data_IF_840794361768
#
_entry.id   IF_840794361768
#
_cell.length_a   1.000
_cell.length_b   1.000
_cell.length_c   1.000
_cell.angle_alpha   90.00
_cell.angle_beta   90.00
_cell.angle_gamma   90.00
#
_symmetry.space_group_name_H-M   'P 1'
#
loop_
_entity.id
_entity.type
_entity.pdbx_description
1 polymer ?
#
# COMPACT_ATOMS: atom_id res chain seq x y z
N UNK A 1 -22.74 39.23 47.42
CA UNK A 1 -22.21 39.55 48.71
C UNK A 1 -22.79 37.80 49.58
N UNK A 2 -21.90 37.28 50.23
CA UNK A 2 -21.70 36.63 51.51
C UNK A 2 -20.40 35.75 51.52
N UNK A 3 -19.42 36.47 52.26
CA UNK A 3 -18.31 35.93 52.94
C UNK A 3 -18.53 34.63 53.57
N UNK A 4 -17.34 33.95 53.37
CA UNK A 4 -16.70 33.42 54.85
C UNK A 4 -15.11 32.47 54.39
N UNK A 5 -14.17 33.13 55.22
CA UNK A 5 -13.38 32.20 55.27
C UNK A 5 -12.91 31.34 56.62
N UNK A 6 -11.79 30.93 55.86
CA UNK A 6 -10.62 30.46 57.42
C UNK A 6 -11.56 29.08 58.15
N UNK A 7 -10.53 28.04 58.32
CA UNK A 7 -9.64 27.83 59.48
C UNK A 7 -8.78 27.17 58.75
N UNK A 8 -7.32 27.27 59.11
CA UNK A 8 -6.12 26.43 59.05
C UNK A 8 -5.96 25.19 60.14
N UNK A 9 -5.88 23.64 59.96
CA UNK A 9 -5.18 23.17 60.66
C UNK A 9 -3.89 22.09 60.50
N UNK A 10 -2.60 22.81 61.10
CA UNK A 10 -1.17 22.27 60.88
C UNK A 10 -1.13 20.78 61.60
N UNK A 11 -0.70 20.02 61.52
CA UNK A 11 -0.51 18.90 62.62
C UNK A 11 1.12 18.61 61.75
N UNK A 12 1.58 18.81 61.82
CA UNK A 12 3.10 17.76 61.96
C UNK A 12 2.93 16.42 62.60
N UNK A 13 3.75 15.82 61.92
CA UNK A 13 4.40 14.27 62.81
C UNK A 13 5.16 13.47 61.88
N UNK A 14 6.30 13.48 62.91
CA UNK A 14 7.59 13.16 62.25
C UNK A 14 7.61 11.21 62.17
N UNK A 15 7.47 10.59 61.78
CA UNK A 15 8.30 9.31 62.05
C UNK A 15 8.99 8.77 60.85
N UNK A 16 10.40 8.29 61.24
CA UNK A 16 11.74 7.36 60.70
C UNK A 16 11.27 6.14 61.49
N UNK A 17 11.57 5.07 60.38
CA UNK A 17 12.06 4.29 59.58
C UNK A 17 11.11 3.10 58.98
N UNK A 18 11.10 2.81 57.75
CA UNK A 18 11.90 1.56 57.22
C UNK A 18 11.33 0.70 56.14
N UNK A 19 12.57 0.34 55.94
CA UNK A 19 12.31 -0.66 54.07
C UNK A 19 11.65 -1.49 54.04
N UNK A 20 10.57 -1.41 52.86
CA UNK A 20 10.16 -2.68 52.77
C UNK A 20 10.20 -2.70 51.05
N UNK A 21 11.08 -3.11 50.14
CA UNK A 21 11.26 -3.27 48.68
C UNK A 21 9.58 -4.14 48.28
N UNK A 22 8.75 -3.77 48.05
CA UNK A 22 7.15 -4.63 47.17
C UNK A 22 7.40 -4.14 45.90
N UNK A 23 7.98 -4.96 44.62
CA UNK A 23 7.74 -5.08 43.57
C UNK A 23 6.62 -4.24 42.92
N UNK A 24 6.60 -3.09 42.67
CA UNK A 24 5.48 -2.49 41.46
C UNK A 24 6.16 -2.51 40.25
N UNK A 25 5.21 -3.68 39.94
CA UNK A 25 4.96 -4.00 38.39
C UNK A 25 4.89 -2.44 37.41
N UNK A 26 5.31 -1.68 37.11
CA UNK A 26 5.29 -0.24 36.74
C UNK A 26 4.69 -0.69 35.37
N UNK A 27 3.33 -0.35 35.14
CA UNK A 27 2.47 -0.59 33.53
C UNK A 27 2.60 0.81 33.43
N UNK A 28 3.40 1.45 33.08
CA UNK A 28 3.80 3.06 32.09
C UNK A 28 3.90 2.43 30.89
N UNK A 29 2.58 2.16 30.46
CA UNK A 29 2.23 2.28 28.58
C UNK A 29 2.23 4.08 28.48
N UNK A 30 3.83 4.46 27.99
CA UNK A 30 3.90 5.40 27.90
C UNK A 30 3.16 5.23 25.99
N UNK A 31 1.80 6.48 26.46
CA UNK A 31 1.54 6.67 24.58
C UNK A 31 2.63 6.61 23.87
N UNK A 32 2.51 5.95 22.76
CA UNK A 32 3.77 5.69 21.68
C UNK A 32 3.29 7.28 21.04
N UNK A 33 5.03 8.20 20.79
CA UNK A 33 5.02 8.97 20.27
C UNK A 33 4.23 9.12 18.85
N UNK A 34 3.92 10.76 18.51
CA UNK A 34 3.52 10.23 16.78
C UNK A 34 4.57 10.10 15.92
N UNK A 35 6.28 9.64 16.13
CA UNK A 35 6.96 9.18 14.98
C UNK A 35 6.55 7.64 15.07
N UNK A 36 6.32 6.81 16.32
CA UNK A 36 6.27 5.57 16.31
C UNK A 36 4.95 4.95 15.64
N UNK A 37 3.96 5.56 15.76
CA UNK A 37 2.52 5.67 15.34
C UNK A 37 2.54 5.90 13.73
N UNK A 38 3.17 6.72 12.97
CA UNK A 38 3.64 6.63 11.75
C UNK A 38 4.27 5.63 10.96
N UNK A 39 5.45 5.05 12.24
CA UNK A 39 5.96 3.84 10.90
C UNK A 39 5.11 2.32 11.19
N UNK A 40 4.43 2.50 12.17
CA UNK A 40 3.59 1.14 12.37
C UNK A 40 2.54 1.25 11.31
N UNK A 41 1.73 2.77 11.04
CA UNK A 41 1.05 2.68 10.00
C UNK A 41 1.83 2.38 8.41
N UNK A 42 3.35 3.04 8.16
CA UNK A 42 3.43 2.47 7.01
C UNK A 42 3.97 1.16 6.99
N UNK A 43 4.26 0.31 8.31
CA UNK A 43 4.20 -0.84 8.09
C UNK A 43 3.23 -1.93 7.59
N UNK A 44 1.59 -1.46 8.13
CA UNK A 44 0.67 -2.12 8.05
C UNK A 44 0.27 -1.92 6.69
N UNK A 45 0.17 -0.45 6.17
CA UNK A 45 -0.22 -0.33 4.74
C UNK A 45 0.73 -1.61 3.84
N UNK A 46 1.95 -1.53 3.84
CA UNK A 46 2.54 -2.41 2.85
C UNK A 46 2.58 -3.83 3.49
N UNK A 47 2.05 -4.38 4.32
CA UNK A 47 1.77 -5.57 5.05
C UNK A 47 0.64 -6.11 3.99
N UNK A 48 -0.42 -5.31 4.39
CA UNK A 48 -1.62 -5.42 4.12
C UNK A 48 -1.92 -5.51 2.42
N UNK A 49 -1.30 -4.57 2.13
CA UNK A 49 -0.94 -4.60 0.40
C UNK A 49 -0.17 -5.52 -0.42
N UNK A 50 0.43 -6.55 0.39
CA UNK A 50 1.37 -7.25 -0.09
C UNK A 50 0.47 -8.67 0.58
N UNK A 51 -0.38 -8.65 1.72
CA UNK A 51 -1.43 -9.87 1.60
C UNK A 51 -2.66 -9.35 0.54
N UNK A 52 -3.08 -8.44 -0.21
CA UNK A 52 -3.87 -8.28 -0.89
C UNK A 52 -3.58 -9.19 -2.80
N UNK A 53 -2.25 -8.70 -2.41
CA UNK A 53 -1.35 -9.64 -3.91
C UNK A 53 -1.16 -10.71 -3.95
N UNK A 54 -1.65 -11.02 -2.73
CA UNK A 54 -1.36 -12.57 -2.54
C UNK A 54 -1.70 -13.47 -3.62
N UNK A 55 -2.86 -13.27 -3.99
CA UNK A 55 -3.41 -13.65 -5.21
C UNK A 55 -2.72 -14.07 -6.25
N UNK A 56 -1.80 -13.30 -7.12
CA UNK A 56 -1.11 -13.23 -7.83
C UNK A 56 0.22 -14.54 -8.14
N UNK A 57 0.55 -14.81 -6.83
CA UNK A 57 1.43 -15.62 -6.54
C UNK A 57 0.78 -17.08 -6.53
N UNK A 58 -0.90 -17.25 -6.50
CA UNK A 58 -1.44 -18.47 -6.54
C UNK A 58 -1.98 -18.55 -8.08
N UNK A 59 -1.66 -17.44 -8.87
CA UNK A 59 -3.26 -17.73 -10.57
C UNK A 59 -2.44 -18.61 -10.53
N UNK A 60 -3.55 -19.85 -11.26
CA UNK A 60 -3.50 -20.86 -11.98
C UNK A 60 -3.37 -20.87 -13.65
N UNK A 61 -2.34 -20.12 -14.54
CA UNK A 61 -2.49 -19.76 -15.77
C UNK A 61 -3.20 -20.68 -16.28
N UNK A 62 -4.11 -19.67 -17.39
CA UNK A 62 -4.98 -20.63 -18.27
C UNK A 62 -4.43 -21.02 -19.91
N UNK A 63 -3.15 -20.64 -19.99
CA UNK A 63 -2.41 -20.25 -21.03
C UNK A 63 -3.31 -19.58 -21.99
N UNK A 64 -4.48 -18.56 -21.44
CA UNK A 64 -4.99 -17.51 -22.64
C UNK A 64 -4.25 -16.09 -21.95
N UNK A 65 -3.23 -15.72 -22.78
CA UNK A 65 -2.61 -14.23 -22.51
C UNK A 65 -3.74 -13.29 -21.73
N UNK A 66 -4.77 -13.23 -22.35
CA UNK A 66 -6.24 -12.61 -21.93
C UNK A 66 -6.74 -12.46 -20.20
N UNK A 67 -7.01 -14.00 -20.93
CA UNK A 67 -7.34 -14.21 -19.17
C UNK A 67 -6.17 -14.04 -17.99
N UNK A 68 -5.03 -14.67 -18.15
CA UNK A 68 -3.68 -14.86 -17.22
C UNK A 68 -3.79 -13.27 -17.08
N UNK A 69 -3.78 -12.41 -17.51
CA UNK A 69 -3.22 -10.64 -17.52
C UNK A 69 -4.11 -9.88 -16.79
N UNK A 70 -5.42 -10.17 -17.20
CA UNK A 70 -6.81 -9.65 -16.46
C UNK A 70 -6.93 -10.63 -14.75
N UNK A 71 -6.69 -12.06 -14.93
CA UNK A 71 -6.34 -12.62 -13.06
C UNK A 71 -5.13 -12.05 -12.40
N UNK A 72 -3.91 -12.05 -13.38
CA UNK A 72 -2.87 -11.06 -12.70
C UNK A 72 -3.03 -9.80 -12.27
N UNK A 73 -3.46 -9.13 -13.07
CA UNK A 73 -3.89 -7.35 -12.75
C UNK A 73 -4.85 -7.22 -11.93
N UNK A 74 -5.60 -7.84 -11.55
CA UNK A 74 -6.76 -8.38 -10.72
C UNK A 74 -6.78 -7.80 -8.88
N UNK A 75 -5.56 -9.05 -8.72
CA UNK A 75 -4.96 -8.65 -7.22
C UNK A 75 -4.09 -7.82 -7.19
N UNK A 76 -2.93 -7.45 -7.84
CA UNK A 76 -2.24 -6.04 -8.06
C UNK A 76 -2.94 -4.78 -7.73
N UNK A 77 -4.23 -4.50 -8.54
CA UNK A 77 -4.99 -3.69 -8.46
C UNK A 77 -5.56 -3.11 -7.13
N UNK A 78 -6.19 -4.52 -6.47
CA UNK A 78 -6.37 -4.55 -5.13
C UNK A 78 -5.61 -4.50 -3.95
N UNK A 79 -4.24 -4.83 -4.35
CA UNK A 79 -2.86 -4.33 -3.82
C UNK A 79 -2.55 -2.90 -3.78
N UNK A 80 -3.36 -2.35 -4.34
CA UNK A 80 -2.87 -0.42 -4.91
C UNK A 80 -3.98 0.57 -3.93
N UNK A 81 -5.17 -0.18 -3.88
CA UNK A 81 -6.83 0.34 -3.49
C UNK A 81 -6.24 -0.15 -2.04
N UNK A 82 -5.89 -1.28 -1.56
CA UNK A 82 -5.70 -1.66 0.01
C UNK A 82 -4.96 -0.48 0.39
N UNK A 83 -3.49 -0.50 -0.19
CA UNK A 83 -2.11 0.65 0.47
C UNK A 83 -2.62 2.04 0.51
N UNK A 84 -3.75 2.07 -0.68
CA UNK A 84 -4.16 3.73 -0.64
C UNK A 84 -5.06 3.98 0.58
N UNK A 85 -5.88 2.54 1.08
CA UNK A 85 -6.97 3.06 2.16
C UNK A 85 -6.91 3.02 3.42
N UNK A 86 -5.61 1.72 3.64
CA UNK A 86 -4.87 1.54 5.23
C UNK A 86 -4.18 2.89 5.37
N UNK A 87 -3.37 3.54 4.57
CA UNK A 87 -2.70 5.00 5.01
C UNK A 87 -3.17 5.97 5.00
N UNK A 88 -4.76 6.12 4.43
CA UNK A 88 -4.88 7.60 3.84
C UNK A 88 -5.66 8.23 4.86
N UNK A 89 -5.90 8.04 6.38
CA UNK A 89 -6.18 8.30 7.77
C UNK A 89 -5.26 8.91 7.76
N UNK A 90 -3.85 8.85 7.68
CA UNK A 90 -2.25 9.00 8.25
C UNK A 90 -1.65 10.10 7.50
N UNK A 91 -2.45 10.23 5.77
CA UNK A 91 -1.62 11.54 5.28
C UNK A 91 -2.59 12.64 5.67
N UNK A 92 -1.22 13.71 5.69
CA UNK A 92 -1.45 15.00 6.20
C UNK A 92 -1.03 15.99 5.09
N UNK A 93 -0.83 15.36 3.70
CA UNK A 93 -0.12 16.78 2.74
C UNK A 93 -1.47 16.04 1.77
N UNK A 94 -2.26 17.76 1.63
CA UNK A 94 -3.15 17.47 0.84
C UNK A 94 -3.42 16.94 -0.44
N UNK A 95 -2.09 17.11 -1.40
CA UNK A 95 -2.06 16.57 -2.32
C UNK A 95 -1.97 15.01 -2.33
N UNK A 96 -1.11 14.37 -1.75
CA UNK A 96 -0.74 12.77 -1.54
C UNK A 96 -2.08 12.28 -1.01
N UNK A 97 -2.91 12.80 0.09
CA UNK A 97 -4.30 12.86 0.60
C UNK A 97 -5.24 12.54 -0.92
N UNK A 98 -5.41 13.55 -1.51
CA UNK A 98 -5.92 14.20 -2.86
C UNK A 98 -5.36 12.92 -3.94
N UNK A 99 -4.09 12.62 -3.97
CA UNK A 99 -3.97 11.07 -4.98
C UNK A 99 -4.59 9.83 -4.36
N UNK A 100 -4.36 9.69 -3.58
CA UNK A 100 -4.47 8.05 -2.98
C UNK A 100 -6.23 8.25 -3.12
N UNK A 101 -6.93 9.55 -2.82
CA UNK A 101 -8.57 8.81 -3.22
C UNK A 101 -8.87 8.98 -4.70
N UNK A 102 -7.83 9.11 -5.39
CA UNK A 102 -7.90 9.23 -7.07
C UNK A 102 -7.92 7.51 -7.10
N UNK A 103 -6.68 6.71 -6.78
CA UNK A 103 -5.93 5.70 -7.26
C UNK A 103 -7.07 5.01 -6.67
N UNK A 104 -7.64 5.08 -5.34
CA UNK A 104 -9.07 4.34 -4.70
C UNK A 104 -9.95 4.11 -5.63
N UNK A 105 -10.31 5.03 -6.31
CA UNK A 105 -11.63 5.78 -7.08
C UNK A 105 -11.20 5.09 -8.87
N UNK A 106 -10.45 5.19 -9.31
CA UNK A 106 -9.87 4.86 -10.71
C UNK A 106 -9.89 3.40 -10.25
N UNK A 107 -8.90 2.32 -9.45
CA UNK A 107 -8.25 1.17 -9.60
C UNK A 107 -9.64 0.64 -9.10
N UNK A 108 -11.05 0.76 -8.02
CA UNK A 108 -12.13 0.12 -7.86
C UNK A 108 -13.06 0.12 -9.30
N UNK A 109 -12.99 1.26 -9.74
CA UNK A 109 -13.97 0.80 -11.40
C UNK A 109 -12.70 -0.06 -12.13
N UNK A 110 -11.72 -0.31 -12.11
CA UNK A 110 -11.17 -1.24 -12.86
C UNK A 110 -10.86 -2.54 -12.28
N UNK A 111 -11.29 -2.72 -11.11
CA UNK A 111 -11.88 -4.07 -10.28
C UNK A 111 -13.00 -4.41 -10.87
N UNK A 112 -13.92 -3.70 -10.82
CA UNK A 112 -15.24 -4.01 -10.87
C UNK A 112 -15.13 -4.57 -12.55
N UNK A 113 -14.77 -3.94 -13.05
CA UNK A 113 -14.73 -4.18 -14.74
C UNK A 113 -13.82 -5.37 -14.89
N UNK A 114 -12.27 -5.88 -14.55
CA UNK A 114 -11.70 -7.00 -14.40
C UNK A 114 -12.72 -7.90 -14.20
N UNK A 115 -13.38 -7.57 -12.66
CA UNK A 115 -13.89 -8.86 -12.16
C UNK A 115 -15.78 -9.21 -13.25
N UNK A 116 -16.31 -8.39 -13.65
CA UNK A 116 -16.92 -8.47 -14.54
C UNK A 116 -16.33 -9.17 -16.29
N UNK A 117 -15.57 -8.98 -16.70
CA UNK A 117 -14.76 -9.42 -17.75
C UNK A 117 -14.29 -11.12 -17.35
N UNK A 118 -13.73 -11.14 -16.22
CA UNK A 118 -13.38 -12.41 -16.16
C UNK A 118 -14.33 -13.81 -15.45
N UNK A 119 -15.49 -13.03 -15.07
CA UNK A 119 -17.11 -13.82 -14.99
C UNK A 119 -17.43 -13.93 -16.76
N UNK A 120 -16.79 -12.86 -17.37
CA UNK A 120 -17.92 -13.56 -18.68
C UNK A 120 -17.14 -13.88 -19.88
N UNK A 121 -15.70 -14.33 -19.65
CA UNK A 121 -14.99 -14.78 -20.76
C UNK A 121 -14.32 -16.18 -20.15
N UNK A 122 -14.60 -16.94 -21.09
CA UNK A 122 -14.44 -17.99 -20.68
C UNK A 122 -13.05 -18.84 -21.35
N UNK A 123 -12.69 -19.65 -20.36
CA UNK A 123 -11.12 -20.42 -21.08
C UNK A 123 -11.18 -21.03 -22.60
N UNK A 124 -10.28 -20.45 -23.11
CA UNK A 124 -10.46 -21.17 -24.61
C UNK A 124 -10.00 -22.84 -24.82
N UNK A 125 -10.31 -23.50 -26.03
CA UNK A 125 -9.79 -25.04 -26.04
C UNK A 125 -8.57 -24.97 -25.88
N UNK A 126 -8.20 -26.48 -25.03
CA UNK A 126 -6.70 -26.91 -24.76
C UNK A 126 -5.74 -26.61 -25.87
N UNK A 127 -6.06 -27.20 -26.95
CA UNK A 127 -5.36 -27.14 -28.21
C UNK A 127 -4.91 -25.58 -28.71
N UNK A 128 -5.57 -24.81 -28.23
CA UNK A 128 -5.60 -23.16 -28.50
C UNK A 128 -4.28 -22.64 -27.22
N UNK A 129 -4.04 -22.67 -26.05
CA UNK A 129 -3.38 -22.37 -25.15
C UNK A 129 -2.21 -22.40 -25.73
N UNK A 130 -1.68 -21.32 -25.07
CA UNK A 130 -0.09 -20.77 -25.15
C UNK A 130 0.79 -21.03 -24.03
N UNK A 131 0.60 -22.05 -23.25
CA UNK A 131 0.82 -22.36 -21.50
C UNK A 131 2.63 -21.76 -21.36
N UNK A 132 3.71 -21.44 -22.52
CA UNK A 132 4.80 -21.46 -22.58
C UNK A 132 4.81 -19.98 -22.72
N UNK A 133 4.08 -19.29 -23.42
CA UNK A 133 3.77 -17.62 -23.36
C UNK A 133 3.17 -17.13 -21.72
N UNK A 134 2.25 -17.81 -21.59
CA UNK A 134 1.78 -17.46 -20.44
C UNK A 134 2.44 -17.17 -19.10
N UNK A 135 3.36 -18.56 -18.98
CA UNK A 135 4.19 -18.99 -17.84
C UNK A 135 5.56 -18.00 -18.25
N UNK A 136 6.08 -17.69 -19.05
CA UNK A 136 6.82 -16.53 -19.66
C UNK A 136 6.54 -14.91 -19.32
N UNK A 137 5.07 -14.63 -19.73
CA UNK A 137 4.74 -13.84 -18.97
C UNK A 137 4.88 -13.67 -17.89
N UNK A 138 4.49 -14.89 -17.36
CA UNK A 138 3.46 -14.18 -15.44
C UNK A 138 5.45 -14.42 -14.92
N UNK A 139 6.42 -15.08 -14.98
CA UNK A 139 7.91 -14.91 -14.48
C UNK A 139 8.17 -13.29 -14.98
N UNK A 140 7.88 -13.12 -15.99
CA UNK A 140 8.36 -11.81 -16.06
C UNK A 140 7.67 -10.70 -15.28
N UNK A 141 6.73 -10.99 -15.13
CA UNK A 141 5.54 -10.10 -14.15
C UNK A 141 6.37 -10.47 -12.66
N UNK A 142 6.44 -11.59 -12.42
CA UNK A 142 6.61 -11.71 -10.83
C UNK A 142 8.23 -11.11 -10.77
N UNK A 143 9.31 -11.54 -11.56
CA UNK A 143 10.07 -10.27 -11.24
C UNK A 143 10.08 -9.30 -11.45
N UNK A 144 9.47 -8.35 -12.06
CA UNK A 144 9.12 -7.07 -12.23
C UNK A 144 8.84 -6.88 -10.85
N UNK A 145 7.77 -7.15 -10.42
CA UNK A 145 6.94 -7.02 -8.31
C UNK A 145 8.32 -7.14 -7.81
N UNK A 146 8.54 -8.70 -8.08
CA UNK A 146 9.69 -8.62 -6.63
C UNK A 146 11.10 -7.64 -7.09
N UNK A 147 11.57 -7.04 -8.20
CA UNK A 147 12.45 -5.67 -7.27
C UNK A 147 11.99 -4.72 -7.47
N UNK A 148 10.79 -4.41 -7.11
CA UNK A 148 10.06 -3.36 -6.84
C UNK A 148 9.47 -2.95 -5.19
N UNK A 149 9.62 -3.98 -4.88
CA UNK A 149 9.30 -4.50 -3.07
C UNK A 149 10.26 -4.00 -2.27
N UNK A 150 11.52 -3.38 -2.27
CA UNK A 150 12.28 -2.93 -1.54
C UNK A 150 12.32 -1.37 -1.51
N UNK A 151 11.25 -0.95 -0.35
CA UNK A 151 11.27 0.06 -0.09
C UNK A 151 11.36 0.21 1.52
N UNK A 152 12.66 1.59 1.65
CA UNK A 152 13.05 1.42 2.96
C UNK A 152 12.09 2.86 3.52
N UNK A 153 11.30 2.30 4.55
CA UNK A 153 10.39 2.99 5.27
C UNK A 153 10.94 3.75 5.79
N UNK A 154 10.43 5.12 6.22
CA UNK A 154 11.09 6.25 6.46
C UNK A 154 10.27 7.19 8.14
N UNK A 155 8.94 6.61 7.85
CA UNK A 155 8.04 7.06 9.29
C UNK A 155 7.53 8.51 8.75
N UNK A 156 7.30 8.58 7.51
CA UNK A 156 7.00 10.00 7.13
C UNK A 156 5.53 9.37 6.37
N UNK A 157 4.41 9.22 6.19
CA UNK A 157 3.79 8.16 6.05
C UNK A 157 3.36 8.97 4.06
N UNK A 158 3.41 10.32 4.06
CA UNK A 158 3.22 10.55 2.69
C UNK A 158 4.53 10.36 1.81
N UNK A 159 5.56 10.07 2.25
CA UNK A 159 6.96 10.11 1.81
C UNK A 159 6.82 8.13 1.40
N UNK A 160 6.81 7.91 2.64
CA UNK A 160 6.15 5.70 2.77
C UNK A 160 5.09 5.51 1.44
N UNK A 161 4.23 5.81 1.53
CA UNK A 161 3.07 5.77 0.54
C UNK A 161 3.84 6.23 -0.94
N UNK A 162 4.29 7.42 -0.76
CA UNK A 162 4.60 8.12 -2.95
C UNK A 162 5.64 6.96 -3.08
N UNK A 163 6.62 6.60 -2.38
CA UNK A 163 7.84 5.72 -2.36
C UNK A 163 7.27 4.73 -2.63
N UNK A 164 6.72 4.02 -1.80
CA UNK A 164 5.91 2.33 -2.37
C UNK A 164 4.91 2.50 -3.32
N UNK A 165 4.57 3.49 -3.59
CA UNK A 165 3.52 3.24 -5.00
C UNK A 165 3.90 3.43 -6.23
N UNK A 166 5.09 4.49 -6.19
CA UNK A 166 5.76 4.17 -7.47
C UNK A 166 5.96 3.07 -8.39
N UNK A 167 6.89 2.21 -7.74
CA UNK A 167 7.24 0.67 -8.04
C UNK A 167 6.04 -0.13 -8.25
N UNK A 168 5.07 0.17 -7.37
CA UNK A 168 4.14 -0.85 -7.68
C UNK A 168 3.09 -0.07 -8.95
N UNK A 169 3.05 0.75 -9.15
CA UNK A 169 2.65 1.21 -10.60
C UNK A 169 3.45 1.44 -11.96
N UNK A 170 5.14 1.26 -11.40
CA UNK A 170 5.83 1.08 -13.15
C UNK A 170 5.37 -0.41 -13.03
N UNK A 171 5.42 -1.44 -11.82
CA UNK A 171 5.15 -3.09 -12.33
C UNK A 171 3.74 -3.01 -12.97
N UNK A 172 2.37 -1.99 -12.77
CA UNK A 172 1.66 -2.54 -13.57
C UNK A 172 2.16 -2.06 -14.88
N UNK A 173 2.19 -0.74 -15.15
CA UNK A 173 3.03 -0.25 -16.46
C UNK A 173 3.78 -1.39 -17.10
N UNK A 174 4.82 -1.53 -16.98
CA UNK A 174 5.56 -2.93 -17.30
C UNK A 174 5.08 -3.96 -17.61
N UNK A 175 4.08 -4.44 -16.89
CA UNK A 175 3.41 -5.88 -17.72
C UNK A 175 2.84 -5.32 -18.31
N UNK A 176 1.57 -4.45 -18.40
CA UNK A 176 0.81 -4.04 -19.58
C UNK A 176 1.62 -4.18 -20.56
N UNK A 177 2.77 -3.61 -20.66
CA UNK A 177 3.68 -2.79 -22.19
C UNK A 177 4.13 -4.52 -22.44
N UNK A 178 4.48 -5.31 -21.70
CA UNK A 178 5.15 -6.70 -21.90
C UNK A 178 4.27 -7.44 -22.48
N UNK A 179 3.05 -7.60 -21.72
CA UNK A 179 1.98 -8.16 -22.29
C UNK A 179 1.12 -8.17 -23.86
N UNK A 180 1.61 -6.91 -24.33
CA UNK A 180 0.71 -5.94 -25.31
C UNK A 180 0.10 -7.15 -26.64
N UNK A 181 1.96 -7.81 -26.92
CA UNK A 181 2.03 -8.22 -28.29
C UNK A 181 1.34 -9.47 -28.20
N UNK A 182 0.72 -10.25 -26.84
CA UNK A 182 0.58 -11.16 -27.04
C UNK A 182 -1.09 -11.08 -26.80
N UNK A 183 -1.62 -10.15 -26.32
CA UNK A 183 -3.27 -10.04 -26.02
C UNK A 183 -4.40 -9.95 -27.52
N UNK A 184 -5.33 -10.63 -27.27
CA UNK A 184 -6.27 -10.86 -28.57
C UNK A 184 -6.93 -10.51 -28.61
N UNK A 185 -7.84 -10.19 -27.30
CA UNK A 185 -8.97 -9.52 -27.35
C UNK A 185 -8.99 -8.10 -26.85
N UNK A 186 -9.88 -7.46 -27.42
CA UNK A 186 -9.84 -5.81 -28.02
C UNK A 186 -9.64 -5.18 -26.63
N UNK A 187 -10.94 -5.44 -26.37
CA UNK A 187 -11.38 -4.92 -24.58
C UNK A 187 -10.06 -5.03 -23.40
N UNK A 188 -9.27 -6.18 -23.39
CA UNK A 188 -8.23 -6.18 -22.95
C UNK A 188 -6.89 -5.54 -23.03
N UNK A 189 -7.04 -5.18 -24.50
CA UNK A 189 -5.55 -4.05 -25.24
C UNK A 189 -6.62 -2.72 -24.62
N UNK A 190 -7.69 -2.53 -24.52
CA UNK A 190 -7.79 -1.14 -24.19
C UNK A 190 -7.59 -0.54 -23.02
N UNK A 191 -8.17 -1.88 -21.60
CA UNK A 191 -7.66 -1.81 -20.19
C UNK A 191 -6.22 -1.64 -20.38
N UNK A 192 -5.33 -2.66 -20.93
CA UNK A 192 -3.47 -2.23 -21.21
C UNK A 192 -3.31 -0.92 -20.56
N UNK A 193 -3.87 -0.65 -22.43
CA UNK A 193 -3.91 0.91 -22.14
C UNK A 193 -4.21 1.98 -21.59
N UNK A 194 -5.27 1.77 -21.02
CA UNK A 194 -5.82 2.58 -20.14
C UNK A 194 -4.91 2.67 -18.97
N UNK A 195 -4.45 1.59 -17.97
CA UNK A 195 -3.66 1.29 -17.16
C UNK A 195 -2.13 1.88 -17.60
N UNK A 196 -1.90 1.89 -18.76
CA UNK A 196 -0.31 2.37 -19.04
C UNK A 196 -0.48 4.01 -19.07
N UNK A 197 -1.65 4.16 -19.65
CA UNK A 197 -1.78 5.79 -19.83
C UNK A 197 -1.94 6.40 -18.39
N UNK A 198 -2.64 6.07 -17.42
CA UNK A 198 -3.07 6.80 -16.20
C UNK A 198 -2.08 6.51 -15.35
N UNK A 199 -1.51 5.12 -15.49
CA UNK A 199 -0.24 4.89 -14.41
C UNK A 199 1.14 5.73 -14.75
N UNK A 200 1.63 6.26 -16.02
CA UNK A 200 2.48 6.83 -15.86
C UNK A 200 1.86 9.10 -15.67
N UNK A 201 0.82 8.70 -16.08
CA UNK A 201 0.70 10.38 -14.99
C UNK A 201 0.73 10.12 -13.60
N UNK A 202 0.17 9.03 -13.10
CA UNK A 202 0.25 9.18 -11.52
C UNK A 202 2.04 9.08 -11.09
N UNK A 203 2.76 7.99 -11.71
CA UNK A 203 4.59 8.25 -11.82
C UNK A 203 4.92 9.28 -11.59
N UNK A 204 4.79 9.89 -12.49
CA UNK A 204 5.00 11.12 -13.17
C UNK A 204 4.65 12.47 -12.13
N UNK A 205 3.93 12.56 -11.56
CA UNK A 205 3.09 13.19 -10.03
C UNK A 205 4.00 13.17 -8.95
N UNK A 206 4.16 11.53 -9.02
CA UNK A 206 4.99 10.76 -8.20
C UNK A 206 6.11 11.13 -7.81
N UNK A 207 7.05 10.94 -8.77
CA UNK A 207 7.87 11.36 -8.83
C UNK A 207 8.64 12.61 -8.48
N UNK A 208 7.36 13.93 -8.75
CA UNK A 208 8.37 15.13 -8.97
C UNK A 208 7.95 15.66 -7.64
N UNK A 209 6.94 15.04 -7.06
CA UNK A 209 5.94 15.31 -5.44
C UNK A 209 7.14 14.88 -4.78
N UNK A 210 7.85 13.75 -4.84
CA UNK A 210 8.95 12.96 -3.95
C UNK A 210 10.41 14.01 -3.89
N UNK A 211 10.84 14.03 -5.12
CA UNK A 211 11.80 15.24 -5.36
C UNK A 211 12.28 16.23 -4.64
N UNK A 212 10.43 17.05 -4.49
CA UNK A 212 10.27 18.30 -3.92
C UNK A 212 10.01 18.66 -2.34
N UNK A 213 9.85 16.80 -1.96
CA UNK A 213 9.64 16.94 -0.38
C UNK A 213 10.36 15.88 0.26
N UNK A 214 11.00 15.18 -0.45
CA UNK A 214 12.06 14.09 0.64
C UNK A 214 12.39 14.89 1.63
N UNK A 215 12.48 14.13 3.18
CA UNK A 215 13.22 14.81 4.24
C UNK A 215 14.71 14.81 3.60
N UNK A 216 15.42 15.65 4.38
CA UNK A 216 17.23 15.36 4.06
C UNK A 216 17.31 14.37 4.61
N UNK A 217 18.39 13.51 4.51
CA UNK A 217 18.78 12.67 5.22
C UNK A 217 18.77 12.63 6.44
N UNK A 218 18.56 11.99 7.55
CA UNK A 218 19.15 11.79 8.70
C UNK A 218 20.47 11.34 8.94
N UNK A 219 21.90 12.24 8.70
CA UNK A 219 23.04 11.66 8.54
C UNK A 219 23.09 10.32 9.81
N UNK A 220 23.84 9.44 9.30
CA UNK A 220 23.96 8.19 10.14
C UNK A 220 24.55 8.45 11.25
N UNK A 221 24.22 8.41 12.51
CA UNK A 221 25.23 7.99 13.86
C UNK A 221 25.58 7.04 13.47
#
# INVERSE_FOLDING_TARGET
MKKLSLAIVLSALLSTTAFASENVVDHSHAMPTKSVVSLQASQTMMKDSMAAMSGMHTLKLTGDPDLDFVAGMLPHHEGAIVMSESILPTLTNPAVHKLALNIIKSQKEEVVYMKHWLATHKEIPLAQRDIANSQEMMTKSMKIMHNMMEVKLTGHPNVDFIAGMIPHHEAAVEMAEVIMPYLKDQSTKTLAQSIIKSQQQQISFMKTWLKDNTPAAVPAK
#
